data_IF_812966880165
#
_entry.id   IF_812966880165
#
_cell.length_a   1.000
_cell.length_b   1.000
_cell.length_c   1.000
_cell.angle_alpha   90.00
_cell.angle_beta   90.00
_cell.angle_gamma   90.00
#
_symmetry.space_group_name_H-M   'P 1'
#
loop_
_entity.id
_entity.type
_entity.pdbx_description
1 polymer ?
#
# COMPACT_ATOMS: atom_id res chain seq x y z
N UNK A 1 -1.16 -5.01 -18.58
CA UNK A 1 -0.33 -4.01 -17.77
C UNK A 1 -0.96 -3.60 -16.90
N UNK A 2 -1.92 -2.69 -17.37
CA UNK A 2 -2.38 -1.48 -16.35
C UNK A 2 -3.68 -2.23 -15.52
N UNK A 3 -4.55 -3.18 -16.35
CA UNK A 3 -5.53 -3.56 -15.49
C UNK A 3 -4.93 -4.75 -14.55
N UNK A 4 -3.20 -5.15 -14.39
CA UNK A 4 -2.94 -6.17 -13.87
C UNK A 4 -2.23 -4.99 -13.06
N UNK A 5 -1.65 -3.82 -12.77
CA UNK A 5 -1.41 -2.93 -12.33
C UNK A 5 -2.18 -2.04 -11.19
N UNK A 6 -3.79 -2.25 -11.75
CA UNK A 6 -4.53 -1.78 -10.59
C UNK A 6 -5.21 -2.52 -9.86
N UNK A 7 -4.99 -3.93 -9.95
CA UNK A 7 -5.21 -5.22 -9.16
C UNK A 7 -4.62 -5.17 -8.01
N UNK A 8 -3.11 -4.90 -8.66
CA UNK A 8 -2.42 -5.41 -7.60
C UNK A 8 -2.49 -4.04 -6.36
N UNK A 9 -2.43 -2.50 -6.98
CA UNK A 9 -2.95 -1.42 -6.23
C UNK A 9 -3.74 -1.44 -5.59
N UNK A 10 -5.15 -2.32 -5.71
CA UNK A 10 -5.99 -2.36 -4.88
C UNK A 10 -5.54 -3.08 -3.80
N UNK A 11 -4.90 -4.32 -4.17
CA UNK A 11 -4.34 -5.13 -2.98
C UNK A 11 -3.82 -4.79 -2.14
N UNK A 12 -2.21 -4.54 -3.02
CA UNK A 12 -1.44 -3.96 -2.01
C UNK A 12 -1.63 -2.76 -1.25
N UNK A 13 -2.22 -1.71 -1.99
CA UNK A 13 -2.61 -0.39 -1.08
C UNK A 13 -3.62 -0.78 -0.14
N UNK A 14 -4.57 -2.05 0.15
CA UNK A 14 -5.20 -2.38 1.21
C UNK A 14 -4.55 -2.79 1.98
N UNK A 15 -3.55 -3.64 1.61
CA UNK A 15 -2.21 -4.40 2.88
C UNK A 15 -1.59 -3.22 3.61
N UNK A 16 -0.72 -2.07 2.73
CA UNK A 16 -0.23 -1.61 2.97
C UNK A 16 -0.80 -0.41 4.13
N UNK A 17 -1.79 0.20 4.05
CA UNK A 17 -2.68 0.87 4.25
C UNK A 17 -2.89 0.18 5.63
N UNK A 18 -3.51 -1.05 5.87
CA UNK A 18 -3.70 -1.81 7.18
C UNK A 18 -2.60 -1.93 7.89
N UNK A 19 -1.31 -2.53 7.20
CA UNK A 19 -0.01 -2.50 7.83
C UNK A 19 0.53 -1.18 8.64
N UNK A 20 0.36 0.01 7.91
CA UNK A 20 0.59 1.59 8.64
C UNK A 20 -0.19 1.51 10.04
N UNK A 21 -1.51 1.31 9.58
CA UNK A 21 -2.68 1.49 10.58
C UNK A 21 -2.14 0.32 11.74
N UNK A 22 -2.01 -1.04 11.79
CA UNK A 22 -1.22 -1.41 12.74
C UNK A 22 -0.12 -0.55 13.41
N UNK A 23 0.92 -0.26 12.42
CA UNK A 23 2.31 0.31 12.67
C UNK A 23 1.30 1.86 14.19
N UNK A 24 0.45 2.43 13.59
CA UNK A 24 0.17 3.16 14.11
C UNK A 24 -0.51 3.08 15.90
N UNK A 25 -1.46 1.82 16.07
CA UNK A 25 -1.67 1.68 16.98
C UNK A 25 -0.83 1.03 17.76
N UNK A 26 0.34 0.08 17.45
CA UNK A 26 1.24 -0.57 18.05
C UNK A 26 2.14 0.31 18.74
N UNK A 27 2.31 1.85 18.36
CA UNK A 27 3.08 2.68 18.84
C UNK A 27 2.22 3.78 20.12
N UNK A 28 2.51 3.51 21.08
CA UNK A 28 1.60 4.61 21.95
C UNK A 28 1.80 5.75 21.70
N UNK A 29 2.36 6.77 21.61
CA UNK A 29 2.70 7.99 21.41
C UNK A 29 1.71 8.37 19.75
N UNK A 30 1.32 7.29 18.79
CA UNK A 30 0.90 7.67 17.51
C UNK A 30 -0.75 7.35 18.11
N UNK A 31 -1.13 6.36 19.28
CA UNK A 31 -1.96 6.00 19.17
C UNK A 31 -3.78 6.79 20.00
N UNK A 32 -2.75 7.59 20.56
CA UNK A 32 -3.22 8.63 21.71
C UNK A 32 -3.87 9.85 20.30
N UNK A 33 -3.40 10.31 19.36
CA UNK A 33 -4.06 10.56 18.24
C UNK A 33 -4.58 10.08 17.08
N UNK A 34 -4.49 9.04 17.26
CA UNK A 34 -5.35 7.90 16.25
C UNK A 34 -6.12 8.34 15.21
N UNK A 35 -6.81 9.36 15.90
CA UNK A 35 -7.81 10.18 14.78
C UNK A 35 -7.90 11.01 13.49
N UNK A 36 -6.19 10.88 14.13
CA UNK A 36 -5.56 11.97 12.87
C UNK A 36 -4.46 11.24 12.16
N UNK A 37 -3.54 10.29 12.57
CA UNK A 37 -2.99 9.29 12.40
C UNK A 37 -3.07 8.20 11.61
N UNK A 38 -4.22 7.70 11.79
CA UNK A 38 -5.05 6.55 10.83
C UNK A 38 -5.38 7.11 9.77
N UNK A 39 -5.76 8.27 9.42
CA UNK A 39 -6.37 8.53 7.96
C UNK A 39 -5.26 8.70 7.16
N UNK A 40 -3.87 9.67 8.08
CA UNK A 40 -2.64 9.66 7.56
C UNK A 40 -2.18 8.24 6.73
N UNK A 41 -1.84 7.56 7.66
CA UNK A 41 -1.04 6.82 7.63
C UNK A 41 -2.13 5.72 6.27
N UNK A 42 -3.18 5.46 6.33
CA UNK A 42 -3.61 4.67 5.08
C UNK A 42 -3.62 5.87 3.94
N UNK A 43 -3.98 6.86 4.00
CA UNK A 43 -3.59 7.68 2.63
C UNK A 43 -2.34 7.41 1.85
N UNK A 44 -0.92 7.71 3.09
CA UNK A 44 0.24 7.33 2.82
C UNK A 44 0.45 5.91 2.21
N UNK A 45 -0.14 5.30 2.80
CA UNK A 45 -0.12 3.72 2.24
C UNK A 45 -0.29 3.34 0.79
N UNK A 46 -1.68 4.04 0.85
CA UNK A 46 -2.91 4.20 -0.81
C UNK A 46 -1.67 4.61 -1.38
N UNK A 47 -0.81 5.87 -1.67
CA UNK A 47 -0.29 6.05 -2.30
C UNK A 47 0.84 5.81 -2.67
N UNK A 48 1.50 5.48 -1.29
CA UNK A 48 2.93 4.71 -1.68
C UNK A 48 2.39 3.04 -2.49
N UNK A 49 1.61 2.89 -2.68
CA UNK A 49 1.34 1.47 -3.18
C UNK A 49 1.11 1.75 -4.70
N UNK A 50 1.23 3.26 -5.30
CA UNK A 50 0.74 3.64 -6.54
C UNK A 50 2.15 3.04 -7.27
N UNK A 51 3.32 3.80 -6.67
CA UNK A 51 4.05 3.53 -7.75
C UNK A 51 4.71 1.59 -7.38
N UNK A 52 4.74 1.52 -6.45
CA UNK A 52 5.44 -0.01 -5.92
C UNK A 52 4.48 -0.94 -6.73
N UNK A 53 2.90 -0.83 -7.24
CA UNK A 53 1.97 -1.80 -8.00
C UNK A 53 2.73 -1.27 -9.66
N UNK A 54 3.29 -0.49 -9.84
CA UNK A 54 3.55 0.07 -11.27
C UNK A 54 5.04 -0.78 -11.47
N UNK A 55 6.07 -0.57 -10.47
CA UNK A 55 7.28 -1.51 -10.39
C UNK A 55 7.20 -2.77 -10.72
N UNK A 56 6.13 -3.42 -9.81
CA UNK A 56 5.92 -4.98 -9.74
C UNK A 56 5.29 -5.72 -11.28
N UNK A 57 4.50 -4.97 -11.19
CA UNK A 57 3.59 -4.95 -12.64
C UNK A 57 4.66 -5.08 -13.90
N UNK A 58 5.59 -3.88 -14.10
CA UNK A 58 6.41 -4.06 -14.52
C UNK A 58 7.61 -4.96 -14.93
N UNK A 59 7.80 -5.46 -13.82
CA UNK A 59 8.54 -6.77 -13.36
C UNK A 59 7.75 -8.03 -13.79
N UNK A 60 7.10 -8.19 -13.39
CA UNK A 60 5.49 -9.40 -13.74
C UNK A 60 5.39 -9.43 -15.41
N UNK A 61 5.29 -8.32 -16.22
CA UNK A 61 5.26 -8.65 -17.52
C UNK A 61 6.63 -9.28 -18.18
N UNK A 62 7.49 -9.13 -17.68
CA UNK A 62 8.72 -9.89 -18.16
C UNK A 62 9.22 -11.13 -18.03
N UNK A 63 8.64 -11.99 -17.41
CA UNK A 63 9.36 -13.43 -17.49
C UNK A 63 8.06 -14.59 -18.52
N UNK A 64 7.27 -14.35 -19.62
CA UNK A 64 6.55 -15.57 -19.72
C UNK A 64 6.59 -15.52 -21.25
N UNK A 65 7.67 -14.93 -22.25
CA UNK A 65 8.15 -14.95 -23.25
C UNK A 65 9.30 -16.50 -22.72
N UNK A 66 8.32 -17.78 -22.44
CA UNK A 66 9.56 -18.70 -22.56
C UNK A 66 8.69 -20.25 -22.97
#
# INVERSE_FOLDING_TARGET
MFKVAVVLWIIGGATLAGMLMVAVLAVPSLSEQAMTWIPLAVAAGFVLAMPVSFLVARKIARPSVR
#
